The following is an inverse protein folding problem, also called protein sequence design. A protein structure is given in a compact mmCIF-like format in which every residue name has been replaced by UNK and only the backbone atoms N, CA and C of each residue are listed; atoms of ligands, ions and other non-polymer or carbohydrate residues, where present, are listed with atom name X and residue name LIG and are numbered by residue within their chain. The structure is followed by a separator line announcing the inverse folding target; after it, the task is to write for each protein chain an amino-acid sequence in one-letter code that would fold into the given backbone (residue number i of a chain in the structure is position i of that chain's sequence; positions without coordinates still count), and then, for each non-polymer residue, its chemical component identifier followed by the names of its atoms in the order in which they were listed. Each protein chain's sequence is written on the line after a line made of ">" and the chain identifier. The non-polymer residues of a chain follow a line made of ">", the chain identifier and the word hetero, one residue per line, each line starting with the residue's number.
data_IF_128900223758
#
_entry.id   IF_128900223758
#
_cell.length_a   1.000
_cell.length_b   1.000
_cell.length_c   1.000
_cell.angle_alpha   90.00
_cell.angle_beta   90.00
_cell.angle_gamma   90.00
#
_symmetry.space_group_name_H-M   'P 1'
#
loop_
_entity.id
_entity.type
_entity.pdbx_description
1 polymer ?
#
# COMPACT_ATOMS: atom_id res chain seq x y z
N UNK A 1 22.05 -50.63 49.67
CA UNK A 1 21.07 -50.97 48.26
C UNK A 1 20.33 -50.00 47.81
N UNK A 2 20.59 -48.72 47.15
CA UNK A 2 19.75 -48.05 46.17
C UNK A 2 20.44 -47.46 45.51
N UNK A 3 19.68 -47.94 44.79
CA UNK A 3 20.11 -48.10 42.78
C UNK A 3 19.79 -46.76 42.12
N UNK A 4 20.78 -45.76 41.98
CA UNK A 4 20.76 -44.45 40.86
C UNK A 4 20.73 -44.93 39.74
N UNK A 5 19.34 -44.55 39.28
CA UNK A 5 19.25 -44.88 37.20
C UNK A 5 19.87 -43.64 36.85
N UNK A 6 20.25 -43.77 35.76
CA UNK A 6 20.55 -42.52 34.99
C UNK A 6 19.69 -42.38 33.68
N UNK A 7 19.07 -41.86 33.52
CA UNK A 7 17.94 -41.11 32.71
C UNK A 7 19.04 -40.71 31.70
N UNK A 8 18.88 -41.16 29.95
CA UNK A 8 19.55 -41.06 28.80
C UNK A 8 18.88 -39.58 28.68
N UNK A 9 19.87 -38.28 28.06
CA UNK A 9 19.85 -37.50 27.45
C UNK A 9 19.11 -37.12 26.05
N UNK A 10 18.36 -37.32 26.01
CA UNK A 10 17.72 -37.05 24.78
C UNK A 10 17.62 -35.70 24.19
N UNK A 11 18.59 -35.80 22.48
CA UNK A 11 18.58 -34.64 21.90
C UNK A 11 16.81 -33.91 21.59
N UNK A 12 16.59 -33.04 21.80
CA UNK A 12 15.34 -32.75 21.65
C UNK A 12 15.98 -31.72 20.76
N UNK A 13 15.54 -32.15 19.37
CA UNK A 13 15.97 -31.64 18.16
C UNK A 13 14.72 -30.40 18.07
N UNK A 14 14.94 -29.39 18.31
CA UNK A 14 13.87 -27.94 18.25
C UNK A 14 13.86 -27.52 16.90
N UNK A 15 13.08 -28.62 15.79
CA UNK A 15 12.63 -28.19 14.82
C UNK A 15 11.70 -26.55 14.67
N UNK A 16 12.81 -25.86 14.41
CA UNK A 16 12.34 -24.36 14.18
C UNK A 16 11.17 -24.62 13.04
N UNK A 17 10.00 -24.92 13.45
CA UNK A 17 9.08 -24.25 12.06
C UNK A 17 9.76 -22.54 11.65
N UNK A 18 9.75 -22.48 10.90
CA UNK A 18 9.49 -21.48 9.86
C UNK A 18 8.64 -20.76 9.80
N UNK A 19 8.35 -20.04 10.78
CA UNK A 19 6.95 -19.16 11.10
C UNK A 19 6.52 -18.16 9.72
N UNK A 20 4.96 -18.96 9.24
CA UNK A 20 4.10 -18.41 8.75
C UNK A 20 4.65 -16.76 8.50
N UNK A 21 4.76 -16.28 7.21
CA UNK A 21 4.82 -14.54 6.91
C UNK A 21 3.29 -14.27 7.27
N UNK A 22 3.52 -13.30 8.17
CA UNK A 22 2.23 -13.15 9.57
C UNK A 22 2.09 -11.27 8.05
N UNK A 23 1.00 -11.14 7.39
CA UNK A 23 0.49 -9.89 7.32
C UNK A 23 1.17 -8.93 8.27
N UNK A 24 2.16 -7.93 7.34
CA UNK A 24 2.58 -7.63 8.75
C UNK A 24 1.72 -6.48 9.04
N UNK A 25 2.37 -6.41 10.50
CA UNK A 25 1.19 -6.08 11.94
C UNK A 25 0.22 -5.44 12.12
N UNK A 26 0.30 -4.35 10.67
CA UNK A 26 -0.69 -3.08 10.08
C UNK A 26 -1.12 -3.16 9.36
N UNK A 27 -1.42 -4.51 8.51
CA UNK A 27 -2.16 -4.36 7.10
C UNK A 27 -3.30 -5.28 7.48
N UNK A 28 -4.43 -4.94 7.01
CA UNK A 28 -5.57 -5.84 6.50
C UNK A 28 -5.79 -6.40 5.20
N UNK A 29 -6.20 -7.92 5.32
CA UNK A 29 -6.64 -8.28 3.71
C UNK A 29 -8.06 -7.70 3.41
N UNK A 30 -8.63 -7.06 2.71
CA UNK A 30 -9.76 -6.74 1.91
C UNK A 30 -9.76 -7.83 0.79
N UNK A 31 -10.64 -8.90 0.81
CA UNK A 31 -11.10 -9.90 -0.09
C UNK A 31 -12.15 -8.61 -0.74
N UNK A 32 -11.33 -9.15 -2.30
CA UNK A 32 -12.41 -8.64 -3.60
C UNK A 32 -13.73 -9.29 -3.41
N UNK A 33 -14.63 -8.33 -4.07
CA UNK A 33 -16.27 -8.62 -4.31
C UNK A 33 -16.83 -7.40 -5.06
N UNK A 34 -18.45 -8.16 -5.26
CA UNK A 34 -19.08 -6.69 -5.89
C UNK A 34 -19.73 -6.04 -4.94
N UNK A 35 -19.65 -4.41 -5.18
CA UNK A 35 -20.82 -3.69 -3.97
C UNK A 35 -21.13 -2.59 -4.64
N UNK A 36 -22.21 -1.83 -3.93
CA UNK A 36 -23.06 -0.54 -4.49
C UNK A 36 -22.15 0.29 -4.15
N UNK A 37 -21.55 1.17 -4.89
CA UNK A 37 -20.85 2.31 -5.03
C UNK A 37 -21.76 3.83 -5.04
N UNK A 38 -21.36 4.25 -3.68
CA UNK A 38 -22.47 5.79 -3.70
C UNK A 38 -22.75 5.69 -2.96
N UNK A 39 -24.43 6.76 -2.61
CA UNK A 39 -25.07 6.81 -1.45
C UNK A 39 -26.06 5.94 -1.05
N UNK A 40 -25.76 4.82 -0.60
CA UNK A 40 -26.94 3.60 -0.20
C UNK A 40 -27.40 4.28 1.12
N UNK A 41 -27.51 5.25 1.73
CA UNK A 41 -27.95 5.14 3.10
C UNK A 41 -29.25 6.24 2.77
N UNK A 42 -28.66 7.03 1.56
CA UNK A 42 -30.04 8.34 1.78
C UNK A 42 -29.43 9.40 2.05
N UNK A 43 -30.11 10.31 1.60
CA UNK A 43 -29.92 12.54 1.90
C UNK A 43 -28.60 12.49 1.22
N UNK A 44 -27.62 11.40 0.52
CA UNK A 44 -26.44 11.68 -0.06
C UNK A 44 -26.85 12.99 -0.88
N UNK A 45 -25.57 13.80 -1.63
CA UNK A 45 -25.45 15.03 -2.29
C UNK A 45 -25.45 14.58 -3.23
N UNK A 46 -24.97 15.26 -5.03
CA UNK A 46 -25.05 14.67 -6.88
C UNK A 46 -23.93 14.44 -6.48
N UNK A 47 -22.60 14.52 -6.01
CA UNK A 47 -21.09 14.16 -6.00
C UNK A 47 -21.38 12.03 -5.75
N UNK A 48 -22.16 11.99 -4.76
CA UNK A 48 -22.51 10.70 -4.43
C UNK A 48 -23.22 9.71 -5.04
N UNK A 49 -24.06 10.34 -6.65
CA UNK A 49 -24.56 10.14 -7.09
C UNK A 49 -24.29 9.97 -8.91
N UNK A 50 -24.84 8.65 -9.60
CA UNK A 50 -25.93 7.45 -9.20
C UNK A 50 -25.10 6.61 -8.47
N UNK A 51 -25.80 6.09 -7.64
CA UNK A 51 -25.32 4.07 -7.28
C UNK A 51 -25.02 4.07 -8.12
N UNK A 52 -24.04 3.08 -8.50
CA UNK A 52 -23.37 1.90 -9.34
C UNK A 52 -22.74 0.82 -8.62
N UNK A 53 -22.75 0.00 -9.53
CA UNK A 53 -21.87 -1.05 -9.29
C UNK A 53 -20.79 -1.38 -9.41
N UNK A 54 -19.54 -1.57 -8.48
CA UNK A 54 -18.40 -1.60 -8.54
C UNK A 54 -17.85 -3.63 -7.64
N UNK A 55 -16.87 -3.48 -9.12
CA UNK A 55 -16.23 -4.90 -8.40
C UNK A 55 -14.52 -4.20 -8.42
N UNK A 56 -14.18 -5.04 -7.06
CA UNK A 56 -12.52 -4.52 -6.40
C UNK A 56 -12.04 -5.79 -6.66
N UNK A 57 -10.92 -5.62 -6.89
CA UNK A 57 -9.89 -7.12 -6.72
C UNK A 57 -9.66 -6.85 -5.05
N UNK A 58 -8.57 -8.04 -4.76
CA UNK A 58 -8.47 -8.30 -3.12
C UNK A 58 -7.32 -7.12 -3.15
N UNK A 59 -7.46 -6.55 -1.65
CA UNK A 59 -5.70 -5.81 -1.23
C UNK A 59 -5.53 -6.08 -0.33
N UNK A 60 -4.61 -5.37 0.29
CA UNK A 60 -4.16 -4.95 1.75
C UNK A 60 -4.63 -3.89 2.07
N UNK A 61 -5.03 -3.15 3.30
CA UNK A 61 -5.23 -1.72 3.59
C UNK A 61 -4.63 -1.78 4.92
N UNK A 62 -3.78 -0.73 5.10
CA UNK A 62 -3.37 -0.27 6.13
C UNK A 62 -4.29 -0.26 7.50
N UNK A 63 -4.66 -0.55 8.88
CA UNK A 63 -5.74 -0.73 9.81
C UNK A 63 -5.82 0.68 10.29
N UNK A 64 -4.60 1.64 10.18
CA UNK A 64 -5.15 2.38 10.79
C UNK A 64 -4.44 4.07 9.43
N UNK A 65 -4.83 5.19 9.64
CA UNK A 65 -4.30 6.13 8.95
C UNK A 65 -2.44 5.96 9.42
N UNK A 66 -2.14 6.00 7.86
CA UNK A 66 -0.62 5.87 8.57
C UNK A 66 0.07 7.46 9.66
N UNK A 67 0.96 6.90 10.79
CA UNK A 67 0.53 7.62 11.63
C UNK A 67 2.29 8.73 11.71
N UNK A 68 2.03 9.73 12.37
CA UNK A 68 3.30 10.97 12.35
C UNK A 68 4.27 9.62 13.18
N UNK A 69 4.96 9.10 14.00
CA UNK A 69 5.83 8.21 13.81
C UNK A 69 6.47 7.34 12.64
N UNK A 70 5.33 6.85 11.84
CA UNK A 70 5.63 6.11 10.78
C UNK A 70 5.79 7.04 9.29
N UNK A 71 5.84 7.94 9.50
CA UNK A 71 5.77 9.17 8.47
C UNK A 71 6.99 9.33 8.48
N UNK A 72 7.34 9.71 9.57
CA UNK A 72 8.47 10.46 9.75
C UNK A 72 10.04 9.19 10.32
N UNK A 73 9.81 7.53 10.58
CA UNK A 73 10.23 6.78 9.89
C UNK A 73 10.61 6.34 8.96
N UNK A 74 9.96 6.83 7.81
CA UNK A 74 10.35 6.57 6.22
C UNK A 74 10.59 8.01 5.53
N UNK A 75 9.78 8.63 5.82
CA UNK A 75 10.66 9.94 5.04
C UNK A 75 11.53 10.64 5.78
N UNK A 76 11.41 11.00 7.07
CA UNK A 76 12.58 11.97 7.85
C UNK A 76 12.35 13.55 8.48
N UNK A 77 11.13 13.63 8.40
CA UNK A 77 10.25 14.52 8.85
C UNK A 77 8.59 14.15 9.05
N UNK A 78 8.59 15.70 9.77
CA UNK A 78 6.91 15.30 10.31
C UNK A 78 6.26 16.93 10.33
N UNK A 79 5.28 16.85 8.68
CA UNK A 79 4.75 18.47 8.34
C UNK A 79 3.51 18.55 9.20
N UNK A 80 3.12 17.17 9.98
CA UNK A 80 1.82 17.81 10.79
C UNK A 80 1.50 18.95 11.72
N UNK A 81 0.50 19.98 12.03
CA UNK A 81 -0.04 21.08 12.78
C UNK A 81 -0.11 20.09 14.34
N UNK A 82 -1.00 18.97 14.42
CA UNK A 82 -0.95 18.44 15.63
C UNK A 82 0.11 17.74 16.02
N UNK A 83 0.74 17.32 17.08
CA UNK A 83 2.24 16.36 17.07
C UNK A 83 1.65 15.61 18.13
N UNK A 84 2.00 14.19 17.88
CA UNK A 84 1.84 13.14 18.84
C UNK A 84 2.12 11.93 17.98
N UNK A 85 3.07 10.76 18.53
CA UNK A 85 3.62 10.06 17.34
C UNK A 85 2.05 8.86 16.76
N UNK A 86 1.33 8.97 17.77
CA UNK A 86 0.17 7.71 17.34
C UNK A 86 -1.26 8.96 16.70
N UNK A 87 -0.87 9.79 16.65
CA UNK A 87 -1.88 11.35 15.95
C UNK A 87 -2.18 10.12 14.45
N UNK A 88 -2.62 10.59 13.24
CA UNK A 88 -2.34 10.36 11.84
C UNK A 88 -1.44 11.61 11.77
N UNK A 89 -0.82 11.55 10.65
CA UNK A 89 0.09 12.09 10.17
C UNK A 89 -0.96 12.95 9.23
N UNK A 90 -1.15 14.67 9.27
CA UNK A 90 -1.51 15.54 8.57
C UNK A 90 -1.26 16.81 7.76
N UNK A 91 -1.32 17.31 6.84
CA UNK A 91 -0.49 18.65 6.54
C UNK A 91 0.66 17.89 5.41
N UNK A 92 0.29 16.58 4.95
CA UNK A 92 0.50 16.39 3.83
C UNK A 92 -0.05 16.29 2.49
N UNK A 93 0.78 16.97 1.25
CA UNK A 93 -0.13 16.73 0.22
C UNK A 93 -0.40 15.74 -0.36
N UNK A 94 -1.13 15.36 -1.48
CA UNK A 94 -0.92 14.13 -2.52
C UNK A 94 0.13 13.80 -2.74
N UNK A 95 1.42 14.46 -3.43
CA UNK A 95 2.64 13.99 -3.77
C UNK A 95 3.10 13.62 -2.68
N UNK A 96 2.95 14.28 -1.64
CA UNK A 96 3.72 13.70 -0.46
C UNK A 96 3.21 11.94 0.22
N UNK A 97 2.21 12.08 -0.22
CA UNK A 97 1.77 10.55 0.27
C UNK A 97 1.96 9.52 -0.56
N UNK A 98 2.19 10.05 -2.28
CA UNK A 98 2.82 8.70 -2.95
C UNK A 98 4.52 8.47 -3.21
N UNK A 99 4.53 9.36 -2.45
CA UNK A 99 6.22 9.69 -2.43
C UNK A 99 6.48 9.20 -0.89
N UNK A 100 5.57 8.72 0.13
CA UNK A 100 5.60 8.38 1.44
C UNK A 100 5.34 6.36 0.81
N UNK A 101 4.50 6.04 -0.10
CA UNK A 101 4.39 5.09 -0.60
C UNK A 101 5.12 4.24 -1.23
N UNK A 102 5.88 5.33 -2.19
CA UNK A 102 7.61 4.69 -2.64
C UNK A 102 8.61 4.27 -1.87
N UNK A 103 8.54 5.50 -0.83
CA UNK A 103 9.49 5.12 0.35
C UNK A 103 9.77 4.01 1.27
N UNK A 104 8.22 3.63 1.41
CA UNK A 104 8.32 2.38 2.53
C UNK A 104 8.46 1.18 1.53
N UNK A 105 7.76 1.35 0.55
CA UNK A 105 7.89 0.31 -0.51
C UNK A 105 9.24 -0.29 -0.87
N UNK A 106 10.34 0.64 -1.25
CA UNK A 106 11.88 0.30 -1.18
C UNK A 106 12.39 -0.22 0.32
N UNK A 107 12.02 0.64 1.49
CA UNK A 107 12.38 0.28 2.73
C UNK A 107 11.94 -1.20 3.49
N UNK A 108 10.98 -1.66 2.62
CA UNK A 108 11.07 -3.18 2.79
C UNK A 108 11.16 -3.87 1.79
N UNK A 109 11.76 -3.53 0.00
CA UNK A 109 11.98 -4.36 -0.52
C UNK A 109 11.03 -4.92 -1.32
N UNK A 110 9.65 -3.74 -1.74
CA UNK A 110 8.80 -3.96 -2.68
C UNK A 110 9.13 -3.57 -3.74
N UNK A 111 8.45 -3.51 -5.20
CA UNK A 111 8.08 -2.77 -6.50
C UNK A 111 7.57 -1.39 -6.15
N UNK A 112 7.87 -0.17 -6.32
CA UNK A 112 7.78 1.14 -6.50
C UNK A 112 5.75 0.93 -7.30
N UNK A 113 5.42 1.32 -6.81
CA UNK A 113 3.85 1.44 -8.03
C UNK A 113 3.95 2.83 -8.55
N UNK A 114 4.76 4.06 -7.50
CA UNK A 114 4.82 5.35 -8.98
C UNK A 114 5.90 5.63 -9.39
N UNK A 115 6.42 5.91 -10.74
CA UNK A 115 7.39 6.91 -11.25
C UNK A 115 6.97 8.57 -11.01
N UNK A 116 7.98 9.18 -10.31
CA UNK A 116 7.49 10.52 -10.08
C UNK A 116 8.97 11.44 -10.25
N UNK A 117 8.45 12.12 -10.98
CA UNK A 117 9.57 13.21 -12.13
C UNK A 117 8.72 14.38 -12.11
N UNK A 118 9.97 15.56 -11.97
CA UNK A 118 9.65 17.29 -11.74
C UNK A 118 9.03 17.57 -10.78
N UNK A 119 9.65 16.92 -9.27
CA UNK A 119 9.49 17.28 -8.07
C UNK A 119 9.74 18.70 -7.48
N UNK A 120 8.56 19.82 -7.67
CA UNK A 120 9.12 21.17 -6.79
C UNK A 120 8.48 20.70 -5.07
N UNK A 121 8.99 21.82 -4.10
CA UNK A 121 8.73 21.39 -3.07
C UNK A 121 8.37 23.02 -2.80
N UNK A 122 8.11 22.77 -1.64
CA UNK A 122 7.79 24.64 -1.00
C UNK A 122 8.62 24.80 0.33
N UNK A 123 8.66 25.88 0.82
CA UNK A 123 9.46 25.90 2.37
C UNK A 123 9.84 25.30 3.48
N UNK A 124 8.50 24.15 3.56
CA UNK A 124 8.09 23.52 4.56
C UNK A 124 8.97 21.99 4.03
N UNK A 125 9.31 22.05 2.90
CA UNK A 125 9.78 20.87 1.83
C UNK A 125 8.64 19.28 1.54
N UNK A 126 7.29 20.00 1.77
CA UNK A 126 6.66 18.74 0.71
C UNK A 126 6.66 19.30 -0.29
N UNK A 127 5.96 18.25 -1.43
CA UNK A 127 6.01 18.39 -2.16
C UNK A 127 4.69 18.91 -2.82
N UNK A 128 4.91 20.12 -3.44
CA UNK A 128 3.86 20.62 -4.33
C UNK A 128 3.55 20.44 -5.89
N UNK A 129 4.40 19.98 -6.17
CA UNK A 129 3.97 20.03 -7.98
C UNK A 129 5.14 18.42 -8.08
N UNK A 130 4.67 17.67 -8.75
CA UNK A 130 5.38 16.49 -10.06
C UNK A 130 4.45 15.98 -10.80
N UNK A 131 5.22 15.16 -11.62
CA UNK A 131 4.19 13.66 -12.87
C UNK A 131 4.60 12.88 -11.87
N UNK A 132 3.71 12.41 -11.66
CA UNK A 132 3.49 10.86 -11.50
C UNK A 132 2.32 9.84 -12.55
N UNK A 133 3.10 8.60 -12.63
CA UNK A 133 2.44 7.37 -13.19
C UNK A 133 2.39 6.13 -12.35
N UNK A 134 1.87 5.63 -12.61
CA UNK A 134 1.44 4.16 -11.61
C UNK A 134 1.58 2.97 -12.56
N UNK A 135 2.48 2.50 -12.14
CA UNK A 135 2.50 0.69 -12.65
C UNK A 135 1.79 -0.13 -11.72
N UNK A 136 0.82 -0.71 -12.26
CA UNK A 136 -0.29 -1.45 -11.08
C UNK A 136 0.00 -2.96 -10.97
N UNK A 137 1.08 -3.20 -11.42
CA UNK A 137 1.30 -4.85 -11.32
C UNK A 137 2.52 -4.58 -10.33
N UNK A 138 3.05 -3.34 -10.16
CA UNK A 138 3.77 -3.05 -8.74
C UNK A 138 3.65 -3.74 -7.38
N UNK A 139 4.23 -4.66 -6.61
CA UNK A 139 3.58 -5.33 -5.25
C UNK A 139 3.60 -4.23 -4.43
N UNK A 140 4.40 -2.91 -4.45
CA UNK A 140 4.71 -2.08 -3.01
C UNK A 140 3.35 -1.31 -3.15
N UNK A 141 3.60 -0.44 -1.64
CA UNK A 141 2.55 0.23 -1.17
C UNK A 141 2.27 1.82 -2.72
N UNK A 142 0.45 1.95 -2.43
CA UNK A 142 0.09 2.97 -2.88
C UNK A 142 -1.04 3.79 -2.19
N UNK A 143 -1.25 4.53 -2.60
CA UNK A 143 -2.85 5.09 -2.27
C UNK A 143 -4.02 4.37 -2.77
N UNK A 144 -4.80 4.00 -2.21
CA UNK A 144 -6.34 3.42 -2.63
C UNK A 144 -6.66 4.17 -3.30
N UNK A 145 -7.53 3.78 -4.41
CA UNK A 145 -8.31 4.25 -5.43
C UNK A 145 -9.57 4.67 -4.35
N UNK A 146 -10.81 5.26 -4.70
CA UNK A 146 -11.94 5.75 -4.40
C UNK A 146 -12.55 4.84 -4.39
N UNK A 147 -12.65 3.64 -5.20
CA UNK A 147 -13.44 2.38 -5.00
C UNK A 147 -13.05 1.57 -4.19
N UNK A 148 -11.78 1.26 -3.50
CA UNK A 148 -11.07 0.30 -3.42
C UNK A 148 -11.39 1.03 -1.59
N UNK A 149 -11.62 2.69 -1.32
CA UNK A 149 -11.36 3.00 0.30
C UNK A 149 -12.68 2.80 0.46
N UNK A 150 -14.32 3.02 -0.72
CA UNK A 150 -15.16 3.14 -0.59
C UNK A 150 -15.47 1.57 -0.01
N UNK A 151 -15.10 0.51 -0.65
CA UNK A 151 -15.43 -0.68 -0.53
C UNK A 151 -14.91 -1.35 1.41
N UNK A 152 -13.87 -0.99 1.31
CA UNK A 152 -13.18 -1.38 2.74
C UNK A 152 -14.07 -0.24 3.41
N UNK A 153 -14.52 0.83 3.71
CA UNK A 153 -14.71 2.10 4.64
C UNK A 153 -16.64 0.86 4.89
N UNK A 154 -17.41 0.21 3.98
CA UNK A 154 -18.57 -0.39 3.94
C UNK A 154 -18.33 -1.76 4.65
N UNK A 155 -16.99 -2.24 5.16
CA UNK A 155 -16.90 -3.40 5.39
C UNK A 155 -16.44 -4.52 4.41
N UNK A 156 -16.37 -4.02 2.89
CA UNK A 156 -16.12 -5.33 2.19
C UNK A 156 -17.18 -6.36 2.43
N UNK A 157 -16.60 -7.81 1.74
CA UNK A 157 -17.96 -9.26 2.03
C UNK A 157 -18.26 -8.93 3.95
N UNK A 158 -17.83 -8.25 4.29
CA UNK A 158 -18.37 -8.54 5.88
C UNK A 158 -19.54 -7.24 5.96
N UNK A 159 -19.82 -6.64 5.00
CA UNK A 159 -20.41 -5.68 5.36
C UNK A 159 -22.32 -5.42 6.21
N UNK A 160 -22.24 -4.79 7.02
CA UNK A 160 -23.95 -5.38 7.32
C UNK A 160 -24.48 -3.74 7.66
N UNK A 161 -24.16 -3.36 6.40
CA UNK A 161 -25.12 -2.03 5.92
C UNK A 161 -24.76 -0.57 6.59
N UNK A 162 -24.15 -0.60 7.25
CA UNK A 162 -24.08 0.63 8.23
C UNK A 162 -23.72 1.93 7.40
N UNK A 163 -24.32 3.02 8.07
CA UNK A 163 -23.95 4.23 7.83
C UNK A 163 -22.92 5.24 7.52
N UNK A 164 -21.66 4.15 8.18
CA UNK A 164 -20.67 4.96 8.90
C UNK A 164 -19.50 3.68 9.12
N UNK A 165 -18.60 4.00 8.56
CA UNK A 165 -17.43 2.09 8.94
C UNK A 165 -17.31 2.00 10.25
N UNK A 166 -18.26 1.14 10.67
CA UNK A 166 -18.52 0.18 12.05
C UNK A 166 -19.63 0.36 12.42
N UNK A 167 -20.61 1.24 11.91
CA UNK A 167 -21.76 1.34 13.01
C UNK A 167 -22.89 2.55 12.37
N UNK A 168 -23.85 2.80 13.10
CA UNK A 168 -24.59 3.89 12.60
C UNK A 168 -24.51 4.75 13.45
N UNK A 169 -24.19 4.73 14.88
CA UNK A 169 -23.73 6.13 15.97
C UNK A 169 -22.55 6.56 15.75
N UNK A 170 -22.13 7.73 15.01
CA UNK A 170 -21.39 8.10 14.74
C UNK A 170 -20.14 9.02 15.65
N UNK A 171 -20.71 9.29 17.06
CA UNK A 171 -19.93 9.14 18.31
C UNK A 171 -18.86 7.97 18.58
N UNK A 172 -19.79 7.04 18.04
CA UNK A 172 -18.68 5.52 18.42
C UNK A 172 -17.96 5.21 17.94
N UNK A 173 -17.73 5.65 16.84
CA UNK A 173 -16.90 5.24 15.44
C UNK A 173 -16.06 6.63 14.39
N UNK A 174 -16.07 7.61 15.29
CA UNK A 174 -15.70 8.54 14.40
C UNK A 174 -14.79 9.95 15.59
N UNK A 175 -14.09 10.43 15.55
CA UNK A 175 -13.68 11.86 15.60
C UNK A 175 -14.05 12.66 14.47
N UNK A 176 -14.66 13.81 15.51
CA UNK A 176 -15.77 14.45 14.21
C UNK A 176 -15.94 15.79 15.54
N UNK A 177 -16.63 17.08 14.34
CA UNK A 177 -16.05 18.41 15.28
C UNK A 177 -17.11 18.31 16.58
N UNK A 178 -18.16 17.13 16.84
CA UNK A 178 -18.41 17.38 17.99
C UNK A 178 -18.11 16.54 18.94
N UNK A 179 -17.10 15.67 18.96
CA UNK A 179 -16.34 15.15 20.01
C UNK A 179 -14.84 15.11 20.07
N UNK A 180 -14.67 15.57 18.89
CA UNK A 180 -12.78 15.42 18.86
C UNK A 180 -11.76 16.85 19.72
N UNK A 181 -12.56 17.78 20.39
CA UNK A 181 -11.80 18.46 20.95
C UNK A 181 -11.16 19.64 19.56
N UNK A 182 -11.39 19.65 18.44
CA UNK A 182 -10.72 20.48 17.95
C UNK A 182 -9.38 20.49 17.37
N UNK A 183 -9.16 18.94 17.16
CA UNK A 183 -7.82 18.74 16.77
C UNK A 183 -8.04 16.95 16.39
N UNK A 184 -7.01 16.36 15.59
CA UNK A 184 -6.76 15.17 15.38
C UNK A 184 -6.77 14.02 16.70
N UNK A 185 -6.99 13.06 16.84
CA UNK A 185 -7.05 11.99 17.69
C UNK A 185 -6.00 10.75 17.61
N UNK A 186 -5.54 9.89 18.86
CA UNK A 186 -4.66 8.80 18.09
C UNK A 186 -5.65 7.72 17.47
N UNK A 187 -4.77 7.42 16.63
CA UNK A 187 -5.34 6.44 15.45
C UNK A 187 -6.07 5.08 16.41
N UNK A 188 -7.14 4.21 15.94
CA UNK A 188 -7.61 3.35 16.57
C UNK A 188 -8.39 3.19 18.15
N UNK A 189 -8.69 4.77 18.32
CA UNK A 189 -9.62 4.50 19.65
C UNK A 189 -11.23 5.18 19.65
N UNK A 190 -11.55 5.04 18.45
CA UNK A 190 -12.93 4.41 18.15
C UNK A 190 -12.79 2.83 17.74
N UNK A 191 -14.17 2.53 17.76
CA UNK A 191 -14.43 1.20 16.87
C UNK A 191 -14.46 1.35 15.62
N UNK A 192 -13.41 -0.03 15.04
CA UNK A 192 -13.39 0.16 14.01
C UNK A 192 -14.39 -0.96 13.21
N UNK A 193 -14.51 -0.91 11.69
CA UNK A 193 -15.10 -1.33 10.85
C UNK A 193 -15.48 -3.25 10.74
N UNK A 194 -16.21 -4.26 10.50
CA UNK A 194 -16.32 -5.28 10.31
C UNK A 194 -15.36 -5.91 9.96
N UNK A 195 -14.12 -5.38 9.04
CA UNK A 195 -12.74 -5.75 8.76
C UNK A 195 -11.88 -5.80 9.64
N UNK A 196 -12.12 -4.44 10.95
CA UNK A 196 -11.05 -4.42 11.63
C UNK A 196 -9.82 -3.45 11.44
N UNK A 197 -10.47 -3.01 10.58
CA UNK A 197 -10.45 -1.10 10.09
C UNK A 197 -10.35 -0.31 10.57
N UNK A 198 -9.95 0.61 11.59
CA UNK A 198 -10.01 1.74 12.24
C UNK A 198 -10.03 3.22 11.25
N UNK A 199 -10.65 4.46 11.57
CA UNK A 199 -11.17 6.22 11.36
C UNK A 199 -11.59 6.06 10.04
N UNK A 200 -11.94 4.85 9.13
CA UNK A 200 -12.50 5.25 8.17
C UNK A 200 -13.74 6.05 8.35
N UNK A 201 -13.64 6.99 9.16
CA UNK A 201 -14.85 7.92 9.79
C UNK A 201 -14.02 8.57 10.55
N UNK A 202 -14.10 10.21 10.38
CA UNK A 202 -13.25 11.60 10.72
C UNK A 202 -11.89 10.98 11.27
N UNK A 203 -11.32 11.73 12.20
CA UNK A 203 -10.02 11.42 12.12
C UNK A 203 -8.98 12.31 11.36
N UNK A 204 -8.79 12.13 9.92
CA UNK A 204 -8.31 12.96 8.93
C UNK A 204 -8.89 12.45 7.67
N UNK A 205 -9.50 13.17 6.95
CA UNK A 205 -9.86 12.79 5.44
C UNK A 205 -8.64 12.53 5.21
N UNK A 206 -8.45 11.07 3.96
CA UNK A 206 -8.04 10.24 3.35
C UNK A 206 -7.57 10.13 1.62
N UNK A 207 -6.45 10.55 1.22
CA UNK A 207 -5.68 10.76 0.05
C UNK A 207 -6.19 9.70 -0.66
N UNK A 208 -6.73 9.52 -2.22
CA UNK A 208 -6.96 8.79 -2.83
C UNK A 208 -6.27 8.89 -4.35
N UNK A 209 -6.24 7.96 -4.79
CA UNK A 209 -5.44 7.73 -5.99
C UNK A 209 -6.21 8.65 -7.17
N UNK A 210 -7.66 8.60 -7.26
CA UNK A 210 -8.33 8.85 -8.57
C UNK A 210 -8.19 10.53 -8.68
N UNK A 211 -8.46 10.89 -9.45
CA UNK A 211 -8.87 12.20 -10.24
C UNK A 211 -10.43 12.45 -9.68
N UNK A 212 -10.71 13.48 -9.11
CA UNK A 212 -11.93 13.57 -8.66
C UNK A 212 -12.93 13.81 -10.21
N UNK A 213 -13.72 12.64 -10.58
CA UNK A 213 -14.81 13.22 -11.25
C UNK A 213 -16.35 12.52 -10.73
N UNK A 214 -17.47 12.46 -11.62
CA UNK A 214 -18.67 12.50 -11.40
C UNK A 214 -19.10 11.07 -11.61
N UNK A 215 -19.34 10.22 -10.91
CA UNK A 215 -20.16 8.99 -10.59
C UNK A 215 -20.77 8.29 -11.86
N UNK A 216 -20.77 7.47 -12.56
CA UNK A 216 -21.47 7.33 -13.79
C UNK A 216 -22.54 5.50 -13.48
N UNK A 217 -23.52 5.28 -14.17
CA UNK A 217 -24.52 4.45 -13.59
C UNK A 217 -23.57 3.21 -14.11
N UNK A 218 -23.40 3.21 -15.07
CA UNK A 218 -22.14 1.92 -15.53
C UNK A 218 -21.40 0.74 -14.70
N UNK A 219 -21.33 -0.30 -14.54
CA UNK A 219 -20.80 -0.96 -13.93
C UNK A 219 -19.61 -0.97 -13.94
N UNK A 220 -18.69 -1.18 -13.03
CA UNK A 220 -17.04 -0.61 -13.17
C UNK A 220 -16.20 -2.01 -12.38
N UNK A 221 -15.17 -2.15 -13.12
CA UNK A 221 -14.01 -3.25 -12.20
C UNK A 221 -12.92 -2.67 -12.28
N UNK A 222 -12.33 -2.48 -10.80
CA UNK A 222 -11.13 -1.97 -10.42
C UNK A 222 -10.93 -0.37 -11.20
N UNK A 223 -12.32 0.66 -10.94
CA UNK A 223 -11.85 2.11 -11.55
C UNK A 223 -10.55 2.62 -10.45
N UNK A 224 -10.38 3.83 -11.38
CA UNK A 224 -8.87 4.41 -10.98
C UNK A 224 -8.95 5.73 -11.22
N UNK A 225 -10.26 6.12 -11.42
CA UNK A 225 -11.04 7.65 -11.61
C UNK A 225 -10.74 8.09 -13.06
N UNK A 226 -10.72 9.19 -13.43
CA UNK A 226 -10.39 10.05 -15.08
C UNK A 226 -9.00 10.25 -14.99
N UNK A 227 -8.27 9.93 -16.31
CA UNK A 227 -7.04 9.94 -16.45
C UNK A 227 -6.57 11.04 -16.67
N UNK A 228 -7.04 12.31 -15.99
CA UNK A 228 -7.06 13.97 -15.90
C UNK A 228 -8.29 14.28 -14.93
N UNK A 229 -7.51 15.66 -14.06
CA UNK A 229 -8.78 16.30 -13.61
C UNK A 229 -7.50 17.40 -12.59
N UNK A 230 -8.59 18.44 -12.20
CA UNK A 230 -7.67 19.24 -11.06
C UNK A 230 -7.64 18.67 -9.20
N UNK A 231 -8.69 18.34 -9.12
CA UNK A 231 -8.06 18.00 -7.61
C UNK A 231 -8.69 16.62 -7.43
N UNK A 232 -7.88 16.12 -6.75
CA UNK A 232 -7.75 14.34 -6.43
C UNK A 232 -8.93 14.25 -5.18
N UNK A 233 -9.66 12.99 -5.35
CA UNK A 233 -10.45 12.51 -4.37
C UNK A 233 -10.05 12.23 -2.71
N UNK A 234 -10.70 12.68 -1.94
CA UNK A 234 -10.68 12.17 -0.59
C UNK A 234 -11.44 11.77 0.00
N UNK A 235 -11.29 11.14 0.84
CA UNK A 235 -12.74 10.35 1.76
C UNK A 235 -12.21 10.27 3.61
N UNK A 236 -13.59 10.01 4.14
CA UNK A 236 -13.75 9.83 5.45
C UNK A 236 -13.97 10.57 6.19
N UNK A 237 -14.14 12.23 5.85
CA UNK A 237 -14.28 13.02 6.75
C UNK A 237 -12.49 13.34 7.76
N UNK A 238 -13.12 14.45 8.72
CA UNK A 238 -12.15 14.76 9.57
C UNK A 238 -12.86 15.20 10.86
N UNK A 239 -11.68 15.25 11.82
CA UNK A 239 -12.20 15.70 13.14
C UNK A 239 -12.63 17.06 12.92
N UNK A 240 -12.79 17.80 12.09
CA UNK A 240 -13.60 18.94 12.06
C UNK A 240 -14.68 18.94 11.31
N UNK A 241 -15.29 17.68 10.55
CA UNK A 241 -16.19 17.86 9.74
C UNK A 241 -17.60 17.38 10.41
N UNK A 242 -18.83 18.28 10.38
CA UNK A 242 -20.04 17.63 10.74
C UNK A 242 -20.53 16.27 10.84
N UNK A 243 -21.15 15.68 11.51
CA UNK A 243 -22.13 14.60 11.96
C UNK A 243 -22.74 14.32 10.50
N UNK A 244 -23.29 15.43 9.92
CA UNK A 244 -23.97 15.49 9.15
C UNK A 244 -23.36 14.50 7.35
N UNK A 245 -21.92 14.70 7.87
CA UNK A 245 -21.18 14.51 6.27
C UNK A 245 -20.68 12.89 6.46
N UNK A 246 -20.39 12.35 7.56
CA UNK A 246 -19.80 11.43 8.17
C UNK A 246 -19.92 9.93 7.17
N UNK A 247 -21.11 10.00 6.18
CA UNK A 247 -21.01 9.05 5.46
C UNK A 247 -20.00 8.60 4.95
N UNK A 248 -19.89 6.42 4.85
CA UNK A 248 -19.08 6.38 3.98
C UNK A 248 -18.94 6.52 2.21
N UNK A 249 -20.17 6.57 1.75
CA UNK A 249 -19.88 7.26 0.62
C UNK A 249 -20.00 8.80 0.28
N UNK A 250 -19.51 9.58 1.06
CA UNK A 250 -19.93 11.08 1.07
C UNK A 250 -17.80 11.48 0.34
N UNK A 251 -18.09 12.01 0.08
CA UNK A 251 -17.00 12.43 -1.14
C UNK A 251 -16.45 14.01 -1.27
N UNK A 252 -15.11 14.26 -0.97
CA UNK A 252 -14.32 15.51 -0.89
C UNK A 252 -13.03 15.50 -1.93
N UNK A 253 -12.85 16.71 -1.79
CA UNK A 253 -11.75 17.02 -3.32
C UNK A 253 -10.98 17.83 -2.52
N UNK A 254 -9.62 17.93 -2.78
CA UNK A 254 -8.93 18.87 -3.19
C UNK A 254 -7.92 18.99 -4.00
N UNK A 255 -6.96 20.20 -3.71
CA UNK A 255 -5.84 19.90 -5.43
C UNK A 255 -4.48 19.27 -4.44
N UNK A 256 -3.56 18.44 -6.00
CA UNK A 256 -2.96 17.52 -5.19
C UNK A 256 -1.72 18.19 -4.37
N UNK A 257 -1.39 20.03 -4.37
CA UNK A 257 -0.79 20.09 -3.50
C UNK A 257 -1.41 20.97 -2.10
N UNK A 258 -2.52 20.81 -1.37
CA UNK A 258 -3.18 20.81 -0.62
C UNK A 258 -2.79 20.37 0.46
N UNK A 259 -2.11 20.68 1.37
CA UNK A 259 -2.02 19.92 2.99
C UNK A 259 -2.35 20.92 4.08
N UNK A 260 -3.42 19.88 4.24
CA UNK A 260 -4.75 20.52 5.66
C UNK A 260 -4.63 19.88 7.16
N UNK A 261 -4.55 20.30 8.11
CA UNK A 261 -4.44 19.77 9.37
C UNK A 261 -5.52 18.69 9.64
N UNK A 262 -6.14 18.48 8.93
CA UNK A 262 -7.56 17.74 8.42
C UNK A 262 -7.72 16.81 7.87
N UNK A 263 -6.25 15.99 6.93
CA UNK A 263 -6.22 15.48 5.77
C UNK A 263 -4.74 14.50 5.59
N UNK A 264 -4.51 13.75 5.63
CA UNK A 264 -3.66 12.49 5.43
C UNK A 264 -4.45 11.25 4.79
N UNK A 265 -3.63 10.07 5.02
CA UNK A 265 -3.94 9.13 4.14
C UNK A 265 -3.67 7.63 4.40
N UNK A 266 -3.74 6.48 3.85
CA UNK A 266 -3.36 5.07 4.11
C UNK A 266 -2.99 4.59 2.95
N UNK A 267 -2.32 3.64 3.02
CA UNK A 267 -1.30 3.09 2.02
C UNK A 267 -2.59 1.83 2.16
N UNK A 268 -2.79 1.27 0.72
CA UNK A 268 -2.91 0.07 0.36
C UNK A 268 -1.68 -0.71 -0.76
N UNK A 269 -1.57 -1.90 -0.85
CA UNK A 269 -1.26 -2.22 -1.72
C UNK A 269 -1.94 -4.02 -2.08
N UNK A 270 -0.85 -4.58 -3.18
CA UNK A 270 -2.67 -5.66 -3.86
C UNK A 270 -2.25 -6.92 -3.39
N UNK A 271 -3.22 -7.69 -2.98
CA UNK A 271 -3.10 -8.85 -2.45
C UNK A 271 -2.80 -9.69 -3.82
N UNK A 272 -1.39 -10.31 -3.65
CA UNK A 272 -0.82 -10.96 -4.97
C UNK A 272 -1.36 -12.31 -5.36
N UNK A 273 -2.39 -12.76 -4.48
CA UNK A 273 -3.25 -14.04 -4.45
C UNK A 273 -4.39 -13.60 -5.74
N UNK A 274 -4.78 -12.14 -5.84
CA UNK A 274 -5.47 -11.79 -6.49
C UNK A 274 -5.20 -11.61 -7.94
N UNK A 275 -4.13 -11.81 -8.29
CA UNK A 275 -3.23 -11.47 -9.80
C UNK A 275 -3.35 -12.57 -10.68
N UNK A 276 -3.85 -13.64 -10.52
CA UNK A 276 -4.56 -14.74 -10.57
C UNK A 276 -2.60 -15.58 -10.92
N UNK A 277 -3.07 -16.97 -11.82
CA UNK A 277 -1.44 -17.65 -12.28
C UNK A 277 -0.38 -16.92 -13.32
N UNK A 278 -1.12 -15.45 -13.49
CA UNK A 278 0.07 -15.38 -14.87
C UNK A 278 1.09 -14.50 -13.54
N UNK A 279 1.23 -14.44 -12.39
CA UNK A 279 2.16 -13.96 -11.96
C UNK A 279 3.47 -14.97 -11.55
N UNK A 280 3.00 -16.16 -11.55
CA UNK A 280 3.70 -17.27 -11.36
C UNK A 280 4.72 -17.86 -12.54
N UNK A 281 4.63 -17.24 -13.53
CA UNK A 281 4.91 -17.11 -15.50
C UNK A 281 6.03 -15.70 -14.92
N UNK A 282 6.02 -14.55 -13.71
CA UNK A 282 6.16 -13.70 -14.13
C UNK A 282 7.69 -13.94 -14.49
N UNK A 283 8.31 -12.91 -15.55
CA UNK A 283 10.25 -12.93 -15.59
C UNK A 283 10.11 -11.68 -14.31
N UNK A 284 9.87 -11.63 -13.36
CA UNK A 284 10.20 -10.33 -12.90
C UNK A 284 10.66 -10.74 -10.98
N UNK A 285 11.95 -10.18 -11.40
CA UNK A 285 13.23 -10.49 -10.18
C UNK A 285 13.49 -9.33 -9.70
N UNK A 286 14.16 -8.89 -8.10
CA UNK A 286 14.77 -7.88 -7.79
C UNK A 286 16.39 -8.19 -7.42
N UNK A 287 16.91 -6.87 -7.39
CA UNK A 287 18.08 -7.27 -6.98
C UNK A 287 18.32 -7.19 -5.58
N UNK A 288 18.54 -8.20 -5.39
CA UNK A 288 18.73 -9.06 -3.95
C UNK A 288 20.62 -9.11 -3.34
N UNK A 289 20.80 -7.55 -3.63
CA UNK A 289 22.00 -6.86 -3.06
C UNK A 289 22.02 -5.48 -2.24
N UNK A 290 22.28 -5.44 -1.31
CA UNK A 290 22.39 -4.27 -0.67
C UNK A 290 22.80 -2.77 -1.51
N UNK A 291 24.22 -3.47 -1.91
CA UNK A 291 25.29 -2.36 -3.00
C UNK A 291 24.93 -2.38 -4.66
N UNK A 292 23.36 -3.07 -4.99
CA UNK A 292 23.16 -3.13 -6.39
C UNK A 292 23.99 -4.24 -7.04
N UNK A 293 24.09 -4.22 -8.60
CA UNK A 293 24.45 -5.57 -9.06
C UNK A 293 24.98 -4.70 -10.71
N UNK A 294 26.09 -4.87 -10.90
CA UNK A 294 26.74 -4.63 -11.96
C UNK A 294 26.19 -5.58 -13.40
N UNK A 295 25.08 -4.80 -14.19
CA UNK A 295 24.82 -4.95 -15.04
C UNK A 295 26.25 -4.68 -16.40
N UNK A 296 26.31 -6.06 -17.27
CA UNK A 296 27.38 -5.87 -18.03
C UNK A 296 26.65 -6.20 -19.82
N UNK A 297 27.61 -5.77 -20.56
CA UNK A 297 27.37 -6.16 -22.08
C UNK A 297 27.49 -7.61 -22.54
N UNK A 298 27.86 -8.65 -21.68
CA UNK A 298 28.60 -9.62 -21.93
C UNK A 298 28.03 -10.75 -20.59
N UNK A 299 27.62 -12.43 -20.89
CA UNK A 299 27.31 -13.34 -19.79
C UNK A 299 28.78 -13.43 -19.03
N UNK A 300 29.42 -12.17 -18.50
CA UNK A 300 30.86 -13.02 -17.78
C UNK A 300 31.36 -11.53 -17.12
N UNK A 301 32.43 -12.05 -16.11
CA UNK A 301 32.84 -11.06 -14.91
C UNK A 301 34.06 -10.36 -15.50
N UNK A 302 34.30 -10.35 -16.76
CA UNK A 302 35.46 -9.48 -17.28
C UNK A 302 34.22 -8.82 -18.51
N UNK A 303 32.89 -8.69 -18.72
CA UNK A 303 32.11 -7.73 -19.66
C UNK A 303 31.91 -6.58 -19.38
N UNK A 304 32.07 -5.49 -20.31
CA UNK A 304 31.69 -4.42 -20.25
C UNK A 304 30.70 -3.68 -19.15
N UNK A 305 30.95 -3.27 -18.13
CA UNK A 305 29.89 -2.51 -17.06
C UNK A 305 29.29 -1.17 -17.84
N UNK A 306 27.76 -1.91 -17.95
CA UNK A 306 26.63 -0.92 -18.86
C UNK A 306 26.13 -0.10 -17.89
N UNK A 307 25.67 -0.55 -16.78
CA UNK A 307 25.67 0.60 -15.48
C UNK A 307 25.48 -0.52 -14.20
N UNK A 308 25.57 0.54 -12.72
CA UNK A 308 24.93 -0.40 -11.42
C UNK A 308 23.92 -0.19 -11.56
N UNK A 309 22.92 -1.51 -11.33
CA UNK A 309 21.20 -1.60 -10.99
C UNK A 309 21.06 -1.47 -9.61
N UNK A 310 20.54 -0.38 -8.96
CA UNK A 310 20.37 -0.72 -7.94
C UNK A 310 19.81 -1.55 -6.59
N UNK A 311 20.21 -1.83 -5.39
CA UNK A 311 19.13 -2.95 -4.73
C UNK A 311 17.92 -3.01 -4.50
N UNK A 312 17.26 -4.19 -4.47
CA UNK A 312 15.92 -3.46 -4.42
C UNK A 312 15.05 -3.65 -5.88
N UNK A 313 16.05 -3.30 -6.92
CA UNK A 313 15.15 -2.62 -8.14
C UNK A 313 14.90 -4.21 -8.92
N UNK A 314 13.37 -3.40 -9.32
CA UNK A 314 12.80 -4.78 -9.90
C UNK A 314 13.59 -4.87 -11.79
N UNK A 315 13.89 -6.41 -12.20
CA UNK A 315 14.36 -6.46 -13.41
C UNK A 315 13.47 -7.30 -14.14
N UNK A 316 13.32 -7.26 -15.51
CA UNK A 316 12.93 -8.58 -16.06
C UNK A 316 13.52 -9.59 -16.69
N UNK A 317 13.50 -10.88 -16.00
CA UNK A 317 14.67 -11.86 -16.93
C UNK A 317 14.05 -11.81 -18.09
N UNK A 318 14.99 -11.85 -18.97
CA UNK A 318 14.66 -12.23 -20.88
C UNK A 318 14.87 -13.67 -20.85
N UNK A 319 16.16 -14.11 -20.40
CA UNK A 319 17.08 -15.11 -21.17
C UNK A 319 18.13 -15.13 -19.97
N UNK A 320 18.68 -16.99 -19.46
CA UNK A 320 19.39 -17.27 -18.91
C UNK A 320 20.65 -17.69 -20.30
N UNK A 321 22.03 -18.13 -19.63
CA UNK A 321 22.93 -18.45 -20.41
C UNK A 321 23.98 -18.81 -19.62
N UNK A 322 24.13 -20.25 -19.98
CA UNK A 322 25.89 -21.02 -19.45
C UNK A 322 25.62 -22.19 -18.01
N UNK A 323 26.33 -22.25 -18.02
CA UNK A 323 26.09 -23.83 -16.62
C UNK A 323 26.07 -22.91 -15.45
N UNK A 324 25.48 -23.65 -14.33
CA UNK A 324 25.38 -22.76 -12.87
C UNK A 324 26.78 -22.80 -12.41
N UNK A 325 26.96 -21.34 -11.91
CA UNK A 325 28.56 -21.10 -11.20
C UNK A 325 28.04 -20.73 -9.44
N UNK A 326 29.43 -20.61 -8.55
CA UNK A 326 28.69 -19.55 -7.60
C UNK A 326 30.39 -18.52 -7.65
N UNK A 327 29.47 -16.92 -7.29
CA UNK A 327 29.87 -15.98 -7.29
C UNK A 327 29.96 -15.51 -5.40
N UNK A 328 30.83 -15.06 -4.53
CA UNK A 328 30.67 -14.83 -3.38
C UNK A 328 29.51 -15.42 -2.49
N UNK A 329 29.28 -17.08 -2.60
CA UNK A 329 28.64 -17.32 -1.95
C UNK A 329 26.83 -17.82 -2.16
N UNK A 330 26.59 -16.98 -3.65
CA UNK A 330 25.74 -17.13 -4.50
C UNK A 330 25.74 -18.00 -5.63
N UNK A 331 24.79 -18.82 -5.57
CA UNK A 331 24.72 -20.10 -6.98
C UNK A 331 23.78 -19.59 -7.92
N UNK A 332 24.03 -19.37 -9.33
CA UNK A 332 23.18 -18.55 -10.33
C UNK A 332 23.89 -19.13 -11.72
N UNK A 333 23.39 -18.99 -12.66
CA UNK A 333 23.82 -18.21 -13.91
C UNK A 333 23.78 -16.83 -14.62
N UNK A 334 24.63 -16.70 -15.21
CA UNK A 334 24.33 -15.41 -16.14
C UNK A 334 23.05 -14.94 -16.49
N UNK A 335 22.19 -14.15 -15.92
CA UNK A 335 21.04 -13.74 -16.51
C UNK A 335 20.94 -12.25 -17.48
N UNK A 336 20.58 -12.52 -18.24
CA UNK A 336 20.22 -11.09 -19.02
C UNK A 336 18.50 -11.05 -18.58
N UNK A 337 18.59 -9.38 -18.20
CA UNK A 337 17.65 -8.69 -17.92
C UNK A 337 17.40 -7.41 -18.52
N UNK A 338 16.24 -6.99 -18.72
CA UNK A 338 15.80 -5.33 -19.44
C UNK A 338 15.66 -4.59 -17.60
N UNK A 339 16.00 -3.53 -17.38
CA UNK A 339 16.16 -2.37 -16.96
C UNK A 339 16.01 -1.43 -17.23
N UNK A 340 14.89 -0.64 -16.84
CA UNK A 340 14.44 0.64 -17.83
C UNK A 340 14.20 0.37 -19.32
N UNK A 341 15.20 1.13 -19.84
CA UNK A 341 15.54 1.05 -21.63
C UNK A 341 16.74 0.35 -22.04
N UNK A 342 17.55 -0.31 -20.78
CA UNK A 342 18.84 -0.57 -20.91
C UNK A 342 18.29 -2.76 -21.01
N UNK A 343 19.40 -3.52 -21.65
CA UNK A 343 19.15 -4.43 -21.64
C UNK A 343 21.02 -5.13 -21.37
N UNK A 344 20.86 -5.86 -20.37
CA UNK A 344 22.34 -6.38 -20.44
C UNK A 344 22.13 -7.72 -19.53
N UNK A 345 23.79 -8.49 -18.94
CA UNK A 345 23.42 -9.29 -18.18
C UNK A 345 24.12 -9.08 -16.35
N UNK A 346 23.95 -9.76 -15.75
CA UNK A 346 23.87 -9.89 -14.78
C UNK A 346 23.81 -11.66 -13.93
N UNK A 347 24.43 -11.25 -12.75
CA UNK A 347 24.87 -12.68 -12.11
C UNK A 347 23.24 -12.94 -11.66
N UNK A 348 22.98 -13.99 -12.16
CA UNK A 348 21.63 -14.63 -11.45
C UNK A 348 21.47 -14.83 -10.23
N UNK A 349 22.73 -15.12 -9.47
CA UNK A 349 22.80 -16.08 -8.14
C UNK A 349 22.37 -15.00 -7.12
N UNK A 350 22.43 -13.51 -7.53
CA UNK A 350 22.04 -12.40 -6.72
C UNK A 350 20.42 -12.05 -7.31
N UNK A 351 19.89 -12.66 -8.01
CA UNK A 351 18.40 -12.56 -8.34
C UNK A 351 17.44 -13.04 -7.64
N UNK A 352 16.53 -12.40 -6.37
CA UNK A 352 15.80 -13.11 -6.12
C UNK A 352 14.27 -12.47 -7.24
N UNK A 353 13.61 -14.04 -7.09
CA UNK A 353 12.08 -13.82 -8.05
C UNK A 353 11.80 -12.99 -7.12
N UNK A 354 10.47 -12.63 -7.64
CA UNK A 354 9.28 -11.95 -7.16
C UNK A 354 8.28 -12.87 -7.08
N UNK A 355 8.26 -13.95 -6.34
CA UNK A 355 7.07 -14.85 -6.81
C UNK A 355 6.27 -14.70 -5.41
N UNK A 356 5.13 -15.17 -5.82
CA UNK A 356 3.99 -15.43 -5.04
C UNK A 356 4.18 -16.08 -3.33
N UNK A 357 3.99 -15.66 -2.08
CA UNK A 357 3.73 -17.17 -1.27
C UNK A 357 3.45 -18.15 -1.80
N UNK A 358 3.87 -19.16 -0.97
CA UNK A 358 3.21 -20.40 -1.51
C UNK A 358 1.97 -20.64 -1.23
N UNK A 359 1.28 -21.11 -1.92
CA UNK A 359 -0.28 -21.47 -1.61
C UNK A 359 -0.23 -22.97 -0.87
N UNK A 360 -0.48 -23.03 -0.05
CA UNK A 360 -0.47 -24.43 1.14
C UNK A 360 -1.46 -25.11 0.17
N UNK A 361 -0.93 -26.06 0.14
CA UNK A 361 -1.63 -26.78 -0.49
C UNK A 361 -2.36 -27.67 1.14
N UNK A 362 -3.43 -27.45 1.59
CA UNK A 362 -3.90 -28.67 2.18
C UNK A 362 -4.01 -29.96 2.10
N UNK A 363 -3.32 -30.37 2.79
CA UNK A 363 -3.30 -32.31 2.70
C UNK A 363 -3.95 -32.87 4.08
#
# INVERSE_FOLDING_TARGET
>A
MKRTKSLPVGLILLVFSLGTVFADDNMVLVEGGTFTMGDTAGGGYDSEKPKHSVTVSGFFMNKYEVTQKEFRDVIGFNPSKFKGDNLPVETVTWYDAVAYCNARSQKEGLLQVYTITGIGKNSDGNITSASVSADWNADGYRLPTEAEWEYAAKGGKLSRGYKYAGGNSEGSVAWYSGNSGSKTQPVGTKAGNELGIYDLTGNVQEWCWDWYGNYTASSQTDPRGTNTGSYRACRGNSWRSDAGTLRTSYRVRDTPAYGGDGLGFRPVRIDKSSLGSSFADSKLFRINTPDGLNMRDAPSTQGKVLALIPGGTAVTMLEEKGDTFTIQGATGKWTKVQWKDMQGWVFGGFLERISAPASANEG
#
